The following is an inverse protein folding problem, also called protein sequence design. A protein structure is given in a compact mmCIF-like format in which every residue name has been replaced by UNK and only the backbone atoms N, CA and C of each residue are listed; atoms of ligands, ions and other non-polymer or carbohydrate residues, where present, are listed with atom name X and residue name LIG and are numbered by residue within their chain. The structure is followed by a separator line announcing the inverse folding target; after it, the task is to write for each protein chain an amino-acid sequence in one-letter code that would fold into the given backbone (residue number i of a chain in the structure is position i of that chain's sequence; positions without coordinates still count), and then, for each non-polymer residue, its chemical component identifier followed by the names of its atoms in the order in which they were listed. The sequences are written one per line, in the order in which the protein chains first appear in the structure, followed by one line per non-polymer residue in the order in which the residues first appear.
data_IF_045982716793
#
_entry.id   IF_045982716793
#
_cell.length_a   1.000
_cell.length_b   1.000
_cell.length_c   1.000
_cell.angle_alpha   90.00
_cell.angle_beta   90.00
_cell.angle_gamma   90.00
#
_symmetry.space_group_name_H-M   'P 1'
#
loop_
_entity.id
_entity.type
_entity.pdbx_description
1 polymer ?
#
# COMPACT_ATOMS: atom_id res chain seq x y z
N UNK A 1 15.79 20.27 -2.22
CA UNK A 1 14.52 19.60 -2.83
C UNK A 1 13.70 18.93 -1.35
N UNK A 2 12.51 19.26 -0.99
CA UNK A 2 11.19 18.91 -0.57
C UNK A 2 10.75 17.83 -0.35
N UNK A 3 10.11 16.62 0.72
CA UNK A 3 9.29 16.01 0.32
C UNK A 3 7.58 16.30 -0.24
N UNK A 4 7.51 17.52 0.14
CA UNK A 4 5.93 18.12 -0.18
C UNK A 4 6.58 18.85 -2.42
N UNK A 5 7.74 19.00 -2.43
CA UNK A 5 7.89 19.21 -3.97
C UNK A 5 8.14 18.07 -4.99
N UNK A 6 8.06 16.87 -4.43
CA UNK A 6 8.66 15.82 -5.11
C UNK A 6 7.18 14.75 -4.86
N UNK A 7 6.39 14.53 -3.82
CA UNK A 7 5.93 13.52 -3.59
C UNK A 7 3.98 13.79 -3.58
N UNK A 8 3.62 13.37 -3.99
CA UNK A 8 2.12 13.65 -4.85
C UNK A 8 1.13 12.42 -3.64
N UNK A 9 0.20 12.51 -2.98
CA UNK A 9 -0.83 11.54 -2.76
C UNK A 9 -2.31 11.35 -3.88
N UNK A 10 -2.10 10.69 -4.75
CA UNK A 10 -2.97 9.90 -5.39
C UNK A 10 -4.01 9.07 -5.21
N UNK A 11 -4.97 8.94 -5.60
CA UNK A 11 -6.26 7.88 -5.08
C UNK A 11 -7.29 7.03 -6.19
N UNK A 12 -6.78 6.25 -5.78
CA UNK A 12 -7.52 4.91 -6.96
C UNK A 12 -8.94 4.71 -6.56
N UNK A 13 -9.32 5.55 -5.66
CA UNK A 13 -11.18 5.49 -5.38
C UNK A 13 -11.09 4.85 -3.94
N UNK A 14 -11.56 3.90 -3.74
CA UNK A 14 -11.80 2.95 -2.49
C UNK A 14 -12.48 2.04 -2.72
N UNK A 15 -12.43 0.99 -1.79
CA UNK A 15 -13.52 -0.23 -1.48
C UNK A 15 -14.02 -0.62 0.04
N UNK A 16 -14.95 -1.32 0.09
CA UNK A 16 -15.01 -2.34 1.26
C UNK A 16 -14.63 -3.48 1.90
N UNK A 17 -14.55 -3.37 3.06
CA UNK A 17 -14.28 -4.89 3.73
C UNK A 17 -14.86 -5.01 5.05
N UNK A 18 -15.15 -6.75 5.16
CA UNK A 18 -15.60 -6.80 6.38
C UNK A 18 -14.02 -6.61 7.83
N UNK A 19 -15.28 -5.36 8.54
CA UNK A 19 -14.26 -5.45 10.04
C UNK A 19 -13.27 -6.41 10.74
N UNK A 20 -13.77 -7.66 10.38
CA UNK A 20 -13.26 -9.11 11.46
C UNK A 20 -11.88 -8.98 10.21
N UNK A 21 -11.56 -8.73 9.08
CA UNK A 21 -10.47 -9.07 8.58
C UNK A 21 -9.33 -7.79 8.48
N UNK A 22 -9.61 -6.85 8.46
CA UNK A 22 -8.92 -5.52 8.87
C UNK A 22 -8.85 -5.57 10.30
N UNK A 23 -9.45 -5.63 11.71
CA UNK A 23 -9.22 -5.35 12.98
C UNK A 23 -8.82 -6.40 13.04
N UNK A 24 -8.62 -8.10 13.16
CA UNK A 24 -8.40 -9.26 13.66
C UNK A 24 -9.04 -9.13 15.24
N UNK A 25 -8.07 -9.67 15.97
CA UNK A 25 -8.20 -9.12 17.57
C UNK A 25 -9.32 -8.23 17.93
N UNK A 26 -8.78 -6.65 17.41
CA UNK A 26 -9.59 -5.56 17.88
C UNK A 26 -11.32 -5.83 18.14
N UNK A 27 -11.46 -5.71 19.38
CA UNK A 27 -13.08 -6.16 19.52
C UNK A 27 -13.37 -4.30 19.21
N UNK A 28 -15.00 -5.31 18.81
CA UNK A 28 -16.03 -4.02 17.96
C UNK A 28 -16.33 -3.15 18.89
N UNK A 29 -16.77 -2.87 20.19
CA UNK A 29 -16.66 -1.58 20.68
C UNK A 29 -15.71 -0.61 21.17
N UNK A 30 -14.61 -1.08 20.75
CA UNK A 30 -13.35 -0.25 20.14
C UNK A 30 -13.01 -0.19 18.64
N UNK A 31 -13.50 -0.50 17.69
CA UNK A 31 -12.88 0.06 16.81
C UNK A 31 -14.00 0.40 15.90
N UNK A 32 -15.50 0.38 16.48
CA UNK A 32 -16.51 1.12 16.07
C UNK A 32 -16.18 2.90 16.52
N UNK A 33 -15.73 2.75 17.44
CA UNK A 33 -15.38 4.50 17.90
C UNK A 33 -15.17 5.33 17.08
N UNK A 34 -13.81 4.34 15.54
CA UNK A 34 -13.66 5.20 14.78
C UNK A 34 -13.67 4.73 13.19
N UNK A 35 -14.75 3.86 13.04
CA UNK A 35 -14.84 3.36 12.08
C UNK A 35 -16.42 3.13 12.11
N UNK A 36 -16.63 3.79 10.89
CA UNK A 36 -18.72 3.46 10.86
C UNK A 36 -18.92 2.02 9.67
N UNK A 37 -19.09 0.95 10.13
CA UNK A 37 -19.78 -0.33 9.31
C UNK A 37 -21.23 0.57 8.54
N UNK A 38 -21.04 0.15 7.54
CA UNK A 38 -22.58 -0.08 5.98
C UNK A 38 -23.74 -1.12 7.19
N UNK A 39 -24.63 -1.25 6.15
CA UNK A 39 -25.76 -2.04 6.36
C UNK A 39 -25.14 -3.17 6.11
N UNK A 40 -24.05 -3.65 5.52
CA UNK A 40 -23.88 -4.90 5.42
C UNK A 40 -22.73 -5.31 5.90
N UNK A 41 -21.99 -4.39 7.69
CA UNK A 41 -21.68 -4.93 8.24
C UNK A 41 -19.79 -4.67 7.59
N UNK A 42 -19.47 -3.68 6.20
CA UNK A 42 -18.40 -3.62 6.06
C UNK A 42 -18.09 -1.67 6.17
N UNK A 43 -16.65 -1.90 6.16
CA UNK A 43 -15.67 -0.70 6.69
C UNK A 43 -15.43 -0.18 5.22
N UNK A 44 -15.19 1.02 4.69
CA UNK A 44 -14.43 1.59 3.72
C UNK A 44 -13.24 1.67 4.13
N UNK A 45 -12.52 1.33 2.77
CA UNK A 45 -10.82 1.32 3.24
C UNK A 45 -10.37 2.52 1.98
N UNK A 46 -9.44 3.18 1.98
CA UNK A 46 -9.53 3.97 0.89
C UNK A 46 -7.89 3.57 0.40
N UNK A 47 -7.86 3.91 -1.28
CA UNK A 47 -6.51 3.31 -2.06
C UNK A 47 -5.48 4.76 -2.28
N UNK A 48 -5.08 5.07 -1.35
CA UNK A 48 -3.85 6.15 -1.17
C UNK A 48 -2.52 6.12 -1.86
N UNK A 49 -2.33 6.26 -3.04
CA UNK A 49 -1.43 5.81 -3.77
C UNK A 49 -0.21 6.70 -4.00
N UNK A 50 0.85 7.08 -3.36
CA UNK A 50 2.08 7.94 -3.70
C UNK A 50 2.95 7.79 -4.85
N UNK A 51 2.91 9.16 -5.62
CA UNK A 51 3.58 9.21 -6.51
C UNK A 51 5.31 10.05 -6.41
N UNK A 52 6.33 9.33 -6.63
CA UNK A 52 7.44 10.32 -6.65
C UNK A 52 7.73 10.67 -7.63
N UNK A 53 8.50 12.23 -7.90
CA UNK A 53 8.61 12.90 -9.15
C UNK A 53 9.89 13.55 -8.38
N UNK A 54 11.13 13.21 -8.67
CA UNK A 54 12.32 14.18 -8.20
C UNK A 54 13.33 14.61 -9.39
N UNK A 55 12.84 14.61 -10.13
CA UNK A 55 13.69 15.09 -11.82
C UNK A 55 14.11 14.45 -12.27
N UNK A 56 14.44 13.03 -11.70
CA UNK A 56 15.85 12.09 -12.53
C UNK A 56 14.84 10.88 -12.13
N UNK A 57 13.75 10.67 -11.89
CA UNK A 57 12.80 9.72 -11.75
C UNK A 57 11.50 9.42 -11.40
N UNK A 58 10.79 9.38 -12.00
CA UNK A 58 9.13 8.63 -11.83
C UNK A 58 9.09 7.51 -11.16
N UNK A 59 8.41 7.62 -9.67
CA UNK A 59 8.06 6.02 -8.81
C UNK A 59 6.73 6.05 -8.42
N UNK A 60 5.95 5.19 -8.73
CA UNK A 60 4.66 5.17 -7.92
C UNK A 60 4.54 3.97 -7.19
N UNK A 61 3.74 3.92 -5.70
CA UNK A 61 4.23 3.53 -4.60
C UNK A 61 2.89 2.46 -4.80
N UNK A 62 2.77 1.33 -4.61
CA UNK A 62 1.58 0.47 -5.34
C UNK A 62 0.60 0.95 -6.89
N UNK A 63 -0.34 0.25 -7.27
CA UNK A 63 -1.41 0.72 -8.26
C UNK A 63 -2.55 0.92 -7.76
N UNK A 64 -2.82 0.63 -6.63
CA UNK A 64 -4.87 0.04 -6.31
C UNK A 64 -5.34 -0.82 -7.08
N UNK A 65 -6.44 -0.91 -7.00
CA UNK A 65 -7.58 -1.43 -7.27
C UNK A 65 -7.48 -2.01 -8.99
N UNK A 66 -7.35 -1.42 -9.63
CA UNK A 66 -7.58 -0.48 -11.02
C UNK A 66 -9.04 -1.41 -11.05
N UNK A 67 -8.97 -0.70 -12.63
CA UNK A 67 -10.31 -1.38 -13.41
C UNK A 67 -10.99 -2.87 -13.50
N UNK A 68 -11.58 -3.35 -12.39
CA UNK A 68 -12.05 -4.26 -12.34
C UNK A 68 -13.42 -4.76 -13.33
N UNK A 69 -13.50 -5.39 -14.10
CA UNK A 69 -14.59 -5.78 -14.75
C UNK A 69 -15.90 -6.77 -14.39
N UNK A 70 -15.58 -7.73 -13.17
CA UNK A 70 -16.33 -8.61 -12.86
C UNK A 70 -17.54 -7.59 -11.61
N UNK A 71 -18.47 -8.03 -12.22
CA UNK A 71 -19.38 -7.50 -11.70
C UNK A 71 -19.93 -8.21 -9.76
N UNK A 72 -18.97 -8.93 -9.78
CA UNK A 72 -19.85 -9.97 -8.68
C UNK A 72 -18.25 -9.67 -7.82
N UNK A 73 -17.02 -8.81 -7.84
CA UNK A 73 -16.02 -8.47 -7.16
C UNK A 73 -16.46 -7.45 -6.99
N UNK A 74 -17.04 -6.26 -8.00
CA UNK A 74 -17.32 -5.01 -7.58
C UNK A 74 -18.78 -4.61 -6.34
N UNK A 75 -19.75 -5.53 -6.78
CA UNK A 75 -20.89 -5.69 -5.65
C UNK A 75 -19.94 -6.45 -4.25
N UNK A 76 -19.31 -7.42 -4.37
CA UNK A 76 -18.61 -7.47 -3.02
C UNK A 76 -18.26 -6.61 -2.26
N UNK A 77 -17.05 -5.78 -2.92
CA UNK A 77 -16.22 -4.92 -2.40
C UNK A 77 -16.61 -3.44 -2.39
N UNK A 78 -17.92 -3.17 -3.24
CA UNK A 78 -18.29 -2.32 -3.34
C UNK A 78 -17.35 -0.71 -3.48
N UNK A 79 -16.87 -1.36 -4.93
CA UNK A 79 -15.87 -0.27 -5.31
C UNK A 79 -16.38 0.66 -6.21
N UNK A 80 -15.39 2.10 -5.02
CA UNK A 80 -16.09 3.61 -6.07
C UNK A 80 -14.90 4.00 -6.63
N UNK A 81 -14.69 4.27 -7.68
CA UNK A 81 -14.06 5.11 -7.99
C UNK A 81 -14.32 6.06 -8.77
N UNK A 82 -13.12 6.88 -8.07
CA UNK A 82 -13.09 8.85 -8.48
C UNK A 82 -12.29 9.40 -10.04
N UNK A 83 -11.48 10.17 -9.93
CA UNK A 83 -10.68 10.10 -11.67
C UNK A 83 -9.81 9.41 -11.65
N UNK A 84 -9.40 8.78 -13.09
CA UNK A 84 -8.34 7.34 -13.33
C UNK A 84 -7.76 7.68 -12.63
N UNK A 85 -6.36 6.69 -12.46
CA UNK A 85 -5.31 6.94 -12.06
C UNK A 85 -4.24 7.67 -12.80
N UNK A 86 -4.44 7.29 -14.47
CA UNK A 86 -3.46 7.36 -14.89
C UNK A 86 -3.75 9.20 -15.47
N UNK A 87 -4.61 9.24 -15.13
CA UNK A 87 -5.12 11.03 -15.48
C UNK A 87 -4.38 11.85 -14.41
N UNK A 88 -4.61 11.93 -13.13
CA UNK A 88 -4.15 11.86 -11.85
C UNK A 88 -2.25 11.80 -12.81
N UNK A 89 -1.96 10.91 -12.94
CA UNK A 89 -0.44 10.60 -13.07
C UNK A 89 -0.21 12.08 -13.76
N UNK A 90 -1.01 11.89 -15.11
CA UNK A 90 -0.66 12.83 -16.35
C UNK A 90 -0.62 14.36 -15.72
N UNK A 91 -0.86 14.75 -14.87
CA UNK A 91 -0.79 16.32 -14.31
C UNK A 91 0.09 16.59 -13.72
N UNK A 92 1.21 15.27 -13.12
CA UNK A 92 2.66 15.60 -13.11
C UNK A 92 4.13 15.25 -13.53
N UNK A 93 3.44 14.31 -14.18
CA UNK A 93 4.59 13.31 -15.46
C UNK A 93 3.98 12.28 -16.26
N UNK A 94 4.17 12.55 -17.43
CA UNK A 94 3.42 11.36 -18.71
C UNK A 94 3.92 10.41 -17.80
N UNK A 95 2.20 9.55 -18.57
CA UNK A 95 2.33 8.25 -17.62
C UNK A 95 3.52 7.04 -18.79
N UNK A 96 3.81 7.38 -19.84
CA UNK A 96 4.85 6.99 -20.52
C UNK A 96 6.42 6.84 -19.81
N UNK A 97 6.55 8.25 -18.96
CA UNK A 97 8.07 8.11 -18.50
C UNK A 97 8.20 8.06 -17.01
N UNK A 98 6.86 7.11 -16.48
CA UNK A 98 7.00 6.40 -15.13
C UNK A 98 8.27 5.18 -15.23
N UNK A 99 8.82 5.51 -14.58
CA UNK A 99 10.11 4.19 -14.25
C UNK A 99 10.03 3.23 -13.42
N UNK A 100 9.25 3.47 -12.45
CA UNK A 100 9.01 2.48 -11.26
C UNK A 100 7.48 2.24 -11.19
N UNK A 101 7.38 1.36 -10.85
CA UNK A 101 6.04 0.72 -9.88
C UNK A 101 6.50 -0.04 -8.53
N UNK A 102 6.71 0.24 -7.37
CA UNK A 102 7.05 -0.58 -6.21
C UNK A 102 6.13 -0.60 -5.46
N UNK A 103 5.63 -2.21 -5.64
CA UNK A 103 4.46 -2.61 -4.85
C UNK A 103 5.05 -2.79 -3.26
N UNK A 104 4.43 -2.94 -2.83
CA UNK A 104 4.53 -3.20 -1.26
C UNK A 104 4.46 -5.11 -1.09
N UNK A 105 2.99 -5.23 -1.87
CA UNK A 105 3.09 -6.87 -1.89
C UNK A 105 1.82 -6.42 -3.22
N UNK A 106 1.79 -7.87 -3.70
CA UNK A 106 1.05 -8.12 -4.70
C UNK A 106 -0.74 -8.47 -4.66
N UNK A 107 -1.12 -8.31 -3.69
CA UNK A 107 -3.26 -8.64 -3.49
C UNK A 107 -3.66 -7.78 -4.37
N UNK A 108 -5.21 -7.83 -4.91
CA UNK A 108 -5.37 -7.12 -5.86
C UNK A 108 -5.52 -6.39 -5.49
N UNK A 109 -5.86 -5.06 -4.69
CA UNK A 109 -5.95 -3.71 -4.23
C UNK A 109 -4.54 -2.93 -4.06
N UNK A 110 -3.59 -3.53 -4.62
CA UNK A 110 -1.97 -3.32 -4.66
C UNK A 110 -1.61 -2.96 -5.96
N UNK A 111 -1.85 -4.06 -6.76
CA UNK A 111 -1.33 -4.46 -8.00
C UNK A 111 -2.11 -3.89 -9.49
N UNK A 112 -3.57 -3.39 -9.20
CA UNK A 112 -4.44 -3.71 -10.10
C UNK A 112 -4.40 -2.95 -11.33
N UNK A 113 -3.73 -1.63 -11.37
CA UNK A 113 -3.42 -0.49 -12.54
C UNK A 113 -2.17 -1.11 -13.32
N UNK A 114 -1.54 -2.40 -12.52
CA UNK A 114 -0.08 -2.61 -13.36
C UNK A 114 -0.02 -3.09 -14.34
N UNK A 115 -1.63 -3.82 -14.44
CA UNK A 115 -1.92 -4.49 -15.65
C UNK A 115 -3.35 -4.54 -15.91
N UNK A 116 -3.13 -5.01 -17.34
CA UNK A 116 -4.65 -4.32 -18.09
C UNK A 116 -5.50 -5.50 -18.05
N UNK A 117 -7.20 -5.83 -17.98
CA UNK A 117 -7.54 -6.83 -18.00
C UNK A 117 -7.22 -8.27 -18.22
N UNK A 118 -6.44 -8.66 -19.73
CA UNK A 118 -5.86 -9.27 -20.33
C UNK A 118 -4.32 -10.12 -19.56
N UNK A 119 -3.90 -9.27 -18.90
CA UNK A 119 -2.51 -9.06 -17.77
C UNK A 119 -1.04 -8.68 -18.59
N UNK A 120 -1.70 -7.79 -19.88
CA UNK A 120 -0.39 -6.72 -20.15
C UNK A 120 -0.01 -5.65 -19.27
N UNK A 121 1.30 -5.57 -19.39
CA UNK A 121 1.79 -4.33 -18.59
C UNK A 121 0.97 -3.13 -19.01
N UNK A 122 0.27 -2.22 -18.04
CA UNK A 122 -0.56 -0.84 -18.19
C UNK A 122 0.24 0.23 -18.31
N UNK A 123 1.54 0.19 -18.18
CA UNK A 123 2.51 1.22 -18.04
C UNK A 123 4.03 1.12 -18.54
N UNK A 124 4.25 1.18 -20.36
CA UNK A 124 4.72 0.01 -20.80
C UNK A 124 5.95 0.11 -20.67
N UNK A 125 6.94 1.10 -20.07
CA UNK A 125 8.44 1.26 -19.73
C UNK A 125 9.05 1.36 -18.43
N UNK A 126 7.34 1.54 -17.45
CA UNK A 126 7.36 1.58 -15.90
C UNK A 126 8.60 -0.13 -15.34
N UNK A 127 9.46 -0.26 -14.57
CA UNK A 127 9.70 -1.45 -14.10
C UNK A 127 9.03 -1.95 -12.54
N UNK A 128 8.29 -3.15 -13.07
CA UNK A 128 7.18 -3.87 -11.98
C UNK A 128 8.36 -4.21 -10.56
N UNK A 129 8.54 -3.34 -9.51
CA UNK A 129 9.29 -4.28 -8.61
C UNK A 129 8.76 -4.94 -7.10
N UNK A 130 8.44 -5.99 -7.24
CA UNK A 130 8.50 -6.80 -6.17
C UNK A 130 9.20 -8.08 -5.41
N UNK A 131 9.20 -8.60 -4.53
CA UNK A 131 9.53 -9.70 -4.19
C UNK A 131 9.58 -11.06 -4.41
N UNK A 132 10.64 -11.91 -4.84
CA UNK A 132 10.09 -12.96 -5.35
C UNK A 132 9.17 -13.73 -4.45
N UNK A 133 9.56 -13.76 -3.50
CA UNK A 133 8.33 -14.54 -2.70
C UNK A 133 7.17 -14.36 -3.26
N UNK A 134 6.37 -12.85 -3.36
CA UNK A 134 5.33 -12.36 -3.43
C UNK A 134 4.94 -12.49 -5.38
N UNK A 135 5.72 -12.74 -6.62
CA UNK A 135 5.54 -13.14 -7.43
C UNK A 135 5.06 -14.15 -7.37
N UNK A 136 5.92 -15.30 -6.62
CA UNK A 136 5.60 -16.62 -6.38
C UNK A 136 4.09 -17.19 -6.19
N UNK A 137 3.72 -16.17 -4.97
CA UNK A 137 2.61 -16.52 -3.97
C UNK A 137 1.71 -15.62 -4.59
N UNK A 138 1.91 -14.77 -5.86
CA UNK A 138 0.55 -14.43 -6.81
C UNK A 138 0.53 -15.58 -7.62
N UNK A 139 1.58 -15.76 -8.48
CA UNK A 139 1.28 -17.45 -9.15
C UNK A 139 0.70 -18.62 -8.61
N UNK A 140 1.22 -18.93 -7.68
CA UNK A 140 0.75 -19.85 -7.13
C UNK A 140 0.20 -20.28 -5.68
N UNK A 141 -1.26 -19.02 -5.45
CA UNK A 141 -1.10 -18.88 -4.04
C UNK A 141 -2.17 -20.02 -3.55
N UNK A 142 -2.19 -19.80 -2.32
CA UNK A 142 -2.83 -21.60 -1.44
C UNK A 142 -4.14 -20.91 -1.35
N UNK A 143 -4.87 -22.11 0.03
CA UNK A 143 -6.29 -22.50 -0.43
C UNK A 143 -6.39 -20.50 0.41
N UNK A 144 -5.77 -20.40 1.33
CA UNK A 144 -6.39 -18.61 2.72
C UNK A 144 -6.27 -17.69 1.57
N UNK A 145 -4.86 -17.62 0.86
CA UNK A 145 -4.32 -16.28 0.04
C UNK A 145 -4.80 -16.44 -1.52
N UNK A 146 -5.48 -17.27 -1.75
CA UNK A 146 -6.13 -16.58 -3.26
C UNK A 146 -7.27 -16.02 -3.77
N UNK A 147 -7.71 -15.84 -2.98
CA UNK A 147 -8.76 -14.69 -2.88
C UNK A 147 -8.07 -13.30 -3.10
N UNK A 148 -6.72 -12.97 -2.42
CA UNK A 148 -6.30 -11.83 -2.45
C UNK A 148 -5.48 -11.26 -3.81
N UNK A 149 -5.34 -12.44 -4.56
CA UNK A 149 -4.95 -12.11 -5.74
C UNK A 149 -5.96 -12.25 -7.08
N UNK A 150 -5.63 -11.06 -7.52
CA UNK A 150 -6.32 -11.16 -8.89
C UNK A 150 -5.97 -12.21 -9.95
N UNK A 151 -6.76 -13.00 -10.24
CA UNK A 151 -6.90 -13.93 -11.58
C UNK A 151 -6.89 -12.79 -12.82
N UNK A 152 -5.77 -13.14 -13.85
CA UNK A 152 -5.57 -12.98 -15.39
C UNK A 152 -6.19 -13.99 -15.81
N UNK A 153 -6.62 -13.44 -17.40
CA UNK A 153 -6.23 -14.55 -18.36
C UNK A 153 -5.10 -15.60 -18.55
N UNK A 154 -3.96 -14.51 -19.15
CA UNK A 154 -2.52 -14.83 -18.94
C UNK A 154 -1.93 -14.65 -17.41
N UNK A 155 -1.11 -15.21 -17.00
CA UNK A 155 -0.56 -15.00 -15.91
C UNK A 155 0.43 -13.63 -15.80
N UNK A 156 0.26 -12.62 -15.24
CA UNK A 156 0.96 -11.13 -15.61
C UNK A 156 2.79 -11.62 -15.21
N UNK A 157 3.19 -11.13 -15.94
CA UNK A 157 5.36 -11.16 -15.97
C UNK A 157 5.37 -9.47 -15.99
N UNK A 158 6.78 -9.44 -16.61
CA UNK A 158 7.54 -8.69 -16.51
C UNK A 158 7.76 -8.22 -15.35
N UNK A 159 7.75 -8.33 -13.97
CA UNK A 159 8.42 -8.59 -12.74
C UNK A 159 9.81 -8.50 -12.50
N UNK A 160 10.80 -6.80 -12.13
CA UNK A 160 11.58 -7.07 -11.47
C UNK A 160 11.83 -7.26 -10.18
N UNK A 161 11.89 -9.26 -10.21
CA UNK A 161 11.67 -10.23 -8.75
C UNK A 161 12.92 -9.38 -7.75
N UNK A 162 13.12 -9.22 -6.76
CA UNK A 162 14.31 -8.49 -6.00
C UNK A 162 13.82 -9.86 -4.79
N UNK A 163 14.99 -9.87 -3.97
CA UNK A 163 15.15 -10.63 -3.02
C UNK A 163 16.05 -9.88 -1.74
N UNK A 164 15.29 -9.66 -0.64
CA UNK A 164 15.71 -9.10 0.60
C UNK A 164 15.27 -7.28 0.62
N UNK A 165 16.25 -6.65 1.17
CA UNK A 165 15.85 -5.18 1.32
C UNK A 165 17.17 -4.83 0.42
N UNK A 166 16.57 -3.34 -0.58
CA UNK A 166 17.51 -3.06 -1.68
C UNK A 166 17.13 -1.82 -1.83
N UNK A 167 18.43 -1.12 -2.55
CA UNK A 167 18.22 0.14 -3.27
C UNK A 167 17.95 0.01 -4.64
N UNK A 168 16.26 0.76 -4.68
CA UNK A 168 16.22 0.74 -6.24
C UNK A 168 16.88 1.79 -7.02
N UNK A 169 16.75 2.96 -6.16
CA UNK A 169 17.31 4.58 -7.49
C UNK A 169 17.73 4.96 -5.71
N UNK A 170 18.51 5.68 -6.55
CA UNK A 170 18.83 7.28 -5.24
C UNK A 170 17.89 7.60 -4.54
N UNK A 171 17.74 7.80 -3.41
CA UNK A 171 16.73 7.94 -2.26
C UNK A 171 15.71 7.03 -2.31
N UNK A 172 15.39 6.00 -3.19
CA UNK A 172 14.42 5.06 -3.25
C UNK A 172 14.82 3.54 -2.50
N UNK A 173 14.19 3.42 -1.44
CA UNK A 173 14.95 1.93 -1.00
C UNK A 173 13.64 0.85 -0.36
N UNK A 174 13.86 -0.02 -0.68
CA UNK A 174 13.17 -0.99 -0.14
C UNK A 174 13.44 -2.02 0.87
N UNK A 175 12.64 -2.05 2.33
CA UNK A 175 12.68 -3.21 3.33
C UNK A 175 11.72 -4.40 3.34
N UNK A 176 12.56 -5.47 2.84
CA UNK A 176 11.84 -6.52 3.14
C UNK A 176 11.08 -6.78 4.41
N UNK A 177 9.96 -6.60 5.01
CA UNK A 177 9.01 -6.94 6.28
C UNK A 177 8.72 -8.14 6.36
N UNK A 178 8.33 -8.98 5.06
CA UNK A 178 6.98 -9.82 5.39
C UNK A 178 5.59 -9.51 6.26
N UNK A 179 5.37 -10.46 7.40
CA UNK A 179 4.34 -9.94 7.97
C UNK A 179 3.23 -9.77 7.40
N UNK A 180 2.32 -9.40 6.46
CA UNK A 180 1.15 -9.19 6.20
C UNK A 180 1.41 -10.27 4.84
N UNK A 181 2.09 -10.03 3.59
CA UNK A 181 2.44 -11.75 3.34
C UNK A 181 4.43 -12.35 3.55
N UNK A 182 4.25 -12.98 2.89
CA UNK A 182 5.90 -13.72 3.21
C UNK A 182 6.87 -12.52 2.50
N UNK A 183 6.48 -11.87 0.68
CA UNK A 183 6.90 -10.87 0.39
C UNK A 183 6.66 -9.74 0.62
N UNK A 184 5.77 -9.56 1.58
CA UNK A 184 5.88 -7.71 2.01
C UNK A 184 6.53 -7.08 1.94
N UNK A 185 6.88 -5.65 1.52
CA UNK A 185 8.34 -5.24 1.84
C UNK A 185 7.90 -3.42 1.73
N UNK A 186 8.28 -3.07 3.29
CA UNK A 186 8.32 -1.31 3.33
C UNK A 186 9.06 -0.92 2.22
N UNK A 187 8.25 0.89 1.50
CA UNK A 187 9.27 1.52 0.65
C UNK A 187 9.78 2.71 1.42
N UNK A 188 10.40 3.21 1.50
CA UNK A 188 11.23 4.38 2.21
C UNK A 188 11.81 5.03 0.74
N UNK A 189 11.13 6.28 0.81
CA UNK A 189 12.48 7.48 0.14
C UNK A 189 13.36 8.93 0.84
N UNK A 190 13.80 9.02 0.61
CA UNK A 190 14.54 9.99 1.21
C UNK A 190 15.21 11.19 -0.19
N UNK A 191 14.92 12.22 0.37
CA UNK A 191 15.03 13.53 -0.25
C UNK A 191 15.75 14.43 0.60
N UNK A 192 17.17 14.98 0.56
CA UNK A 192 17.81 15.72 1.41
C UNK A 192 17.76 15.54 2.97
N UNK A 193 17.19 15.90 3.70
CA UNK A 193 17.02 15.38 5.00
C UNK A 193 15.79 14.56 5.80
N UNK A 194 15.02 14.61 4.73
CA UNK A 194 13.13 14.03 5.18
C UNK A 194 13.26 12.63 4.57
N UNK A 195 12.61 11.95 5.22
CA UNK A 195 12.35 10.67 4.91
C UNK A 195 10.90 10.27 5.16
N UNK A 196 10.06 9.62 3.76
CA UNK A 196 8.98 9.14 4.22
C UNK A 196 8.97 8.05 4.20
N UNK A 197 8.36 7.03 4.99
CA UNK A 197 7.98 5.54 5.31
C UNK A 197 6.49 5.07 4.61
N UNK A 198 6.19 4.62 3.46
CA UNK A 198 5.01 4.05 3.24
C UNK A 198 4.84 2.54 3.14
N UNK A 199 3.84 2.04 4.80
CA UNK A 199 3.89 0.69 5.42
C UNK A 199 2.99 -0.15 4.28
N UNK A 200 2.47 -0.17 3.47
CA UNK A 200 1.58 -0.79 2.72
C UNK A 200 0.79 -1.33 3.98
N UNK A 201 0.18 -2.83 4.15
CA UNK A 201 -0.46 -3.23 4.69
C UNK A 201 -0.03 -3.94 6.08
N UNK A 202 1.79 -3.51 6.39
CA UNK A 202 1.86 -3.70 7.53
C UNK A 202 1.59 -2.62 8.67
N UNK A 203 0.61 -1.22 8.13
CA UNK A 203 -0.05 -0.35 9.07
C UNK A 203 -1.18 0.16 7.79
N UNK A 204 -1.95 -0.54 7.56
CA UNK A 204 -2.97 0.22 6.32
C UNK A 204 -3.53 1.35 6.93
N UNK A 205 -4.04 1.65 8.24
CA UNK A 205 -4.16 2.64 8.63
C UNK A 205 -3.63 3.48 9.99
N UNK A 206 -4.37 4.62 10.31
CA UNK A 206 -3.31 5.01 11.28
C UNK A 206 -3.92 4.42 13.02
N UNK A 207 -5.17 4.03 12.73
CA UNK A 207 -5.72 3.29 13.62
C UNK A 207 -4.65 1.57 14.34
N UNK A 208 -3.72 1.36 13.01
CA UNK A 208 -3.27 0.15 12.82
C UNK A 208 -1.56 0.62 13.92
N UNK A 209 -1.45 1.82 14.11
CA UNK A 209 0.01 2.13 14.54
C UNK A 209 -0.21 1.50 16.26
N UNK A 210 -0.87 1.25 17.13
CA UNK A 210 -1.43 0.29 18.04
C UNK A 210 -0.58 -0.90 17.61
N UNK A 211 0.61 -1.47 18.39
CA UNK A 211 1.07 -2.33 18.23
C UNK A 211 0.12 -3.45 18.52
N UNK A 212 -0.64 -4.32 19.04
CA UNK A 212 -1.43 -4.95 18.74
C UNK A 212 -2.71 -5.03 17.98
N UNK A 213 -3.06 -4.36 17.24
CA UNK A 213 -3.76 -3.66 16.18
C UNK A 213 -3.38 -4.31 14.80
N UNK A 214 -3.48 -5.69 14.71
CA UNK A 214 -2.71 -6.53 13.58
C UNK A 214 -4.03 -7.13 12.56
N UNK A 215 -3.89 -6.66 11.46
CA UNK A 215 -5.05 -7.63 10.41
C UNK A 215 -5.40 -9.02 10.86
N UNK A 216 -6.52 -9.37 10.52
CA UNK A 216 -6.80 -11.15 10.65
C UNK A 216 -6.27 -11.64 9.22
N UNK A 217 -5.92 -11.13 8.29
CA UNK A 217 -5.36 -11.24 6.74
C UNK A 217 -3.77 -11.55 6.94
N UNK A 218 -3.32 -10.87 7.88
CA UNK A 218 -1.70 -11.27 8.06
C UNK A 218 -1.45 -13.09 8.32
N UNK A 219 -0.63 -13.13 7.10
CA UNK A 219 -0.09 -14.09 7.37
C UNK A 219 0.97 -14.90 7.96
N UNK A 220 1.90 -13.52 8.76
CA UNK A 220 2.92 -13.45 9.67
C UNK A 220 2.66 -12.52 10.79
N UNK A 221 1.34 -12.86 11.61
CA UNK A 221 1.65 -11.66 12.71
C UNK A 221 2.95 -10.99 13.74
N UNK A 222 3.31 -12.08 14.20
CA UNK A 222 4.35 -12.16 14.96
C UNK A 222 5.63 -11.11 14.09
N UNK A 223 5.90 -11.29 12.47
CA UNK A 223 6.73 -10.80 12.16
C UNK A 223 6.07 -9.43 12.01
N UNK A 224 4.58 -8.75 11.16
CA UNK A 224 4.40 -7.69 11.58
C UNK A 224 4.14 -7.18 12.84
N UNK A 225 4.04 -7.54 14.04
CA UNK A 225 4.39 -7.04 15.23
C UNK A 225 5.87 -6.77 15.21
N UNK A 226 6.49 -7.53 15.26
CA UNK A 226 7.95 -6.64 15.30
C UNK A 226 8.33 -5.71 14.38
N UNK A 227 8.49 -5.98 13.11
CA UNK A 227 8.79 -4.69 11.95
C UNK A 227 7.57 -3.38 12.17
N UNK A 228 6.45 -3.57 12.82
CA UNK A 228 5.32 -2.12 13.76
C UNK A 228 5.98 -1.55 14.54
N UNK A 229 7.15 -2.46 15.17
CA UNK A 229 7.80 -1.95 16.99
C UNK A 229 9.05 -0.94 16.02
N UNK A 230 10.08 -1.69 14.87
CA UNK A 230 10.68 -0.90 14.71
C UNK A 230 10.60 0.41 13.69
N UNK A 231 9.94 0.41 12.90
CA UNK A 231 9.16 1.15 12.16
C UNK A 231 8.61 2.15 12.52
N UNK A 232 7.80 2.12 13.27
CA UNK A 232 7.32 3.14 14.77
C UNK A 232 7.98 4.29 15.11
N UNK A 233 8.95 3.10 16.15
CA UNK A 233 10.19 3.96 16.82
C UNK A 233 10.93 4.39 15.37
N UNK A 234 11.48 3.94 14.59
CA UNK A 234 12.18 4.86 13.62
C UNK A 234 11.70 6.46 12.75
N UNK A 235 10.31 6.22 12.66
CA UNK A 235 9.37 6.94 12.23
C UNK A 235 8.92 7.97 13.23
N UNK A 236 9.32 8.00 14.96
CA UNK A 236 9.44 8.79 15.35
C UNK A 236 10.78 9.38 15.97
N UNK A 237 11.43 8.45 16.01
CA UNK A 237 13.13 9.32 16.04
C UNK A 237 13.62 9.97 14.72
N UNK A 238 13.38 9.36 13.38
CA UNK A 238 13.70 10.59 12.12
C UNK A 238 12.86 11.03 11.58
N UNK A 239 11.42 12.04 12.16
CA UNK A 239 10.66 12.47 12.01
C UNK A 239 10.64 12.03 10.56
N UNK A 240 9.92 10.65 10.36
CA UNK A 240 9.30 10.59 9.04
C UNK A 240 8.20 10.77 8.64
N UNK A 241 7.61 11.10 7.20
CA UNK A 241 6.25 11.18 7.48
C UNK A 241 6.04 10.00 6.58
N UNK A 242 4.90 9.24 7.81
CA UNK A 242 4.32 7.79 7.20
C UNK A 242 3.05 8.46 6.61
N UNK A 243 2.83 7.17 5.35
CA UNK A 243 1.72 7.24 4.67
C UNK A 243 1.33 5.56 5.11
N UNK A 244 -0.50 6.21 5.21
CA UNK A 244 -1.33 4.59 5.07
C UNK A 244 -2.16 4.65 4.33
N UNK A 245 -2.12 3.55 3.44
CA UNK A 245 -2.75 3.54 2.02
C UNK A 245 -4.06 3.30 2.13
N UNK A 246 -4.91 2.31 3.16
CA UNK A 246 -6.46 2.39 3.47
C UNK A 246 -7.00 3.33 4.28
N UNK A 247 -6.00 4.36 4.98
CA UNK A 247 -6.94 5.19 5.69
C UNK A 247 -7.41 6.32 4.93
N UNK A 248 -9.17 6.84 5.23
CA UNK A 248 -9.51 7.39 4.52
C UNK A 248 -9.87 9.11 5.38
N UNK A 249 -9.03 8.82 6.39
CA UNK A 249 -9.03 10.05 7.22
C UNK A 249 -7.75 10.87 7.34
N UNK A 250 -6.81 10.08 8.05
CA UNK A 250 -5.60 10.51 8.04
C UNK A 250 -4.47 9.89 6.92
N UNK A 251 -4.27 10.30 5.43
CA UNK A 251 -3.73 9.76 4.71
C UNK A 251 -2.30 9.80 5.05
N UNK A 252 -1.51 10.48 5.43
CA UNK A 252 -0.30 10.83 5.68
C UNK A 252 -0.24 11.56 6.85
N UNK A 253 0.87 11.18 8.05
CA UNK A 253 1.15 12.31 9.41
C UNK A 253 2.84 11.86 9.26
N UNK A 254 2.74 12.87 10.83
CA UNK A 254 4.11 12.75 11.09
C UNK A 254 4.07 11.97 12.70
N UNK A 255 4.55 11.44 13.32
CA UNK A 255 4.53 10.76 14.39
C UNK A 255 5.51 11.20 15.55
N UNK A 256 5.48 11.08 16.90
CA UNK A 256 5.59 11.62 17.88
C UNK A 256 5.34 10.41 18.92
N UNK A 257 6.31 10.85 20.47
CA UNK A 257 5.69 10.20 21.45
C UNK A 257 5.90 9.03 21.59
N UNK A 258 5.56 8.07 21.94
CA UNK A 258 5.99 6.38 21.99
C UNK A 258 5.22 5.66 21.31
N UNK A 259 6.38 4.84 20.67
CA UNK A 259 6.08 3.99 19.86
C UNK A 259 4.92 2.86 19.70
N UNK A 260 4.10 2.51 20.92
CA UNK A 260 3.15 1.63 21.44
C UNK A 260 2.00 2.45 21.65
N UNK A 261 1.78 3.93 21.28
CA UNK A 261 0.47 4.74 21.36
C UNK A 261 1.20 6.28 20.80
N UNK A 262 1.67 6.27 19.31
CA UNK A 262 1.86 7.31 19.32
C UNK A 262 1.29 8.13 19.51
N UNK A 263 1.83 9.66 19.36
CA UNK A 263 0.73 11.01 18.56
C UNK A 263 0.79 10.99 17.03
N UNK A 264 -0.45 11.66 16.63
CA UNK A 264 -0.57 11.67 15.21
C UNK A 264 -0.54 13.30 14.73
N UNK A 265 -0.05 13.66 13.80
CA UNK A 265 -0.22 15.23 13.29
C UNK A 265 -0.08 15.08 11.99
N UNK A 266 -1.57 15.20 11.50
CA UNK A 266 -2.33 14.99 10.14
C UNK A 266 -1.60 15.74 9.19
N UNK A 267 -1.42 15.46 7.79
CA UNK A 267 -0.26 15.95 6.99
C UNK A 267 -1.08 15.98 5.26
N UNK A 268 -1.70 16.91 4.94
CA UNK A 268 -2.41 16.83 3.58
C UNK A 268 -0.76 17.44 2.77
N UNK A 269 -1.30 16.38 1.41
CA UNK A 269 -0.34 15.74 0.50
C UNK A 269 -0.92 16.42 -1.19
#
# INVERSE_FOLDING_TARGET
MSLESEVRLLSDGSFTLDPGAIFGIVPRPVWSKAFTADSNFRIKLALNIPLITNGSYAALLDSGIGDLEDEKFKKIYEVEKGEKLINQIQTFVNPDDLDFIVHSHLHFDHMGNSFSSEGGPFFKRAKLIAQKEEVSAMRHPNEITRSSYRKYPKTPGGFHAIDGSVRIKDGLHVLKSGGHTRGHQIIIYRTGMEELIYFGDLVPTSFHLRLPYITAIDGFPMDTLYWKKKLISKAIRDHALCIFNHDTQVKAAYLSGETGSPKIESVDL
#
